data_IF_604756840535
#
_entry.id   IF_604756840535
#
_cell.length_a   1.000
_cell.length_b   1.000
_cell.length_c   1.000
_cell.angle_alpha   90.00
_cell.angle_beta   90.00
_cell.angle_gamma   90.00
#
_symmetry.space_group_name_H-M   'P 1'
#
loop_
_entity.id
_entity.type
_entity.pdbx_description
1 polymer ?
#
# COMPACT_ATOMS: atom_id res chain seq x y z
N UNK A 1 25.05 -35.18 30.16
CA UNK A 1 24.42 -35.54 29.62
C UNK A 1 22.96 -35.38 29.73
N UNK A 2 22.49 -33.77 29.58
CA UNK A 2 21.84 -33.29 28.17
C UNK A 2 20.51 -34.34 28.24
N UNK A 3 19.25 -34.06 28.64
CA UNK A 3 18.86 -33.08 27.79
C UNK A 3 17.65 -31.49 28.22
N UNK A 4 18.30 -30.53 27.68
CA UNK A 4 17.01 -29.72 27.91
C UNK A 4 15.46 -29.79 26.55
N UNK A 5 14.71 -29.82 27.14
CA UNK A 5 13.59 -30.24 26.06
C UNK A 5 12.88 -28.12 26.60
N UNK A 6 12.48 -27.82 25.45
CA UNK A 6 12.33 -25.98 25.71
C UNK A 6 10.42 -26.13 26.00
N UNK A 7 10.58 -25.46 27.01
CA UNK A 7 8.72 -25.17 26.83
C UNK A 7 8.15 -24.63 26.03
N UNK A 8 7.29 -25.27 25.58
CA UNK A 8 6.34 -25.12 24.45
C UNK A 8 5.22 -23.55 24.95
N UNK A 9 6.05 -22.64 24.41
CA UNK A 9 5.75 -21.08 24.58
C UNK A 9 4.25 -21.59 23.34
N UNK A 10 3.16 -21.93 24.22
CA UNK A 10 1.68 -21.56 23.49
C UNK A 10 1.67 -20.09 23.50
N UNK A 11 1.49 -19.45 22.34
CA UNK A 11 1.18 -18.46 21.42
C UNK A 11 -0.40 -18.35 22.14
N UNK A 12 -0.27 -17.75 23.55
CA UNK A 12 -1.75 -17.05 23.70
C UNK A 12 -2.19 -15.71 23.06
N UNK A 13 -3.35 -16.16 22.22
CA UNK A 13 -4.50 -15.19 21.32
C UNK A 13 -4.04 -14.28 20.61
N UNK A 14 -4.69 -14.06 19.82
CA UNK A 14 -4.78 -12.28 19.00
C UNK A 14 -5.25 -11.66 20.16
N UNK A 15 -4.70 -10.41 20.27
CA UNK A 15 -5.28 -9.31 21.37
C UNK A 15 -6.61 -8.79 20.64
N UNK A 16 -7.63 -8.99 21.75
CA UNK A 16 -8.80 -8.66 21.13
C UNK A 16 -9.28 -7.20 21.97
N UNK A 17 -8.70 -6.60 21.42
CA UNK A 17 -8.61 -5.30 21.89
C UNK A 17 -9.97 -4.40 21.27
N UNK A 18 -10.63 -3.87 22.13
CA UNK A 18 -11.83 -3.12 21.76
C UNK A 18 -11.48 -2.03 21.49
N UNK A 19 -12.45 -1.28 20.25
CA UNK A 19 -11.84 0.30 19.60
C UNK A 19 -11.25 1.45 20.79
N UNK A 20 -11.80 1.42 21.81
CA UNK A 20 -11.22 2.20 23.13
C UNK A 20 -9.76 2.16 23.42
N UNK A 21 -9.49 0.60 23.39
CA UNK A 21 -7.89 0.35 23.44
C UNK A 21 -7.49 0.31 22.60
N UNK A 22 -7.64 0.40 21.60
CA UNK A 22 -6.85 0.38 20.12
C UNK A 22 -6.61 2.05 19.94
N UNK A 23 -7.49 2.77 19.95
CA UNK A 23 -7.10 4.57 20.44
C UNK A 23 -6.14 4.59 21.26
N UNK A 24 -6.41 4.13 22.53
CA UNK A 24 -5.23 4.60 23.47
C UNK A 24 -3.75 3.78 23.63
N UNK A 25 -3.35 3.18 23.05
CA UNK A 25 -2.52 2.20 21.98
C UNK A 25 -2.42 3.13 20.67
N UNK A 26 -3.02 3.87 19.77
CA UNK A 26 -2.64 4.52 19.01
C UNK A 26 -1.87 5.62 19.54
N UNK A 27 -2.59 6.39 20.70
CA UNK A 27 -2.66 7.79 21.25
C UNK A 27 -1.22 7.36 22.14
N UNK A 28 -0.90 6.32 22.81
CA UNK A 28 0.39 6.42 23.07
C UNK A 28 1.59 5.84 22.92
N UNK A 29 1.11 5.48 21.41
CA UNK A 29 2.68 5.51 20.17
C UNK A 29 2.33 6.56 19.68
N UNK A 30 1.67 7.49 19.33
CA UNK A 30 1.98 9.25 18.77
C UNK A 30 2.22 9.71 20.30
N UNK A 31 2.32 9.77 21.05
CA UNK A 31 2.74 9.85 22.40
C UNK A 31 4.29 9.75 22.50
N UNK A 32 4.54 8.56 22.85
CA UNK A 32 6.25 7.93 22.22
C UNK A 32 6.75 8.46 21.46
N UNK A 33 6.06 8.63 19.99
CA UNK A 33 6.46 9.18 18.42
C UNK A 33 6.92 10.77 18.57
N UNK A 34 6.59 11.28 19.74
CA UNK A 34 6.57 12.62 20.41
C UNK A 34 7.41 13.07 21.66
N UNK A 35 7.57 12.59 22.43
CA UNK A 35 8.55 12.42 23.29
C UNK A 35 9.75 11.67 23.08
N UNK A 36 10.25 13.39 22.42
CA UNK A 36 11.74 13.12 22.03
C UNK A 36 12.62 12.79 23.59
N UNK A 37 12.63 11.14 23.85
CA UNK A 37 13.74 10.78 24.99
C UNK A 37 15.00 11.24 24.75
N UNK A 38 15.61 12.44 24.40
CA UNK A 38 16.73 12.87 24.75
C UNK A 38 18.21 11.71 25.26
N UNK A 39 18.54 11.03 24.32
CA UNK A 39 19.40 10.38 24.24
C UNK A 39 20.74 10.21 22.91
N UNK A 40 21.48 10.69 23.00
CA UNK A 40 22.84 10.94 22.15
C UNK A 40 22.27 10.70 20.72
N UNK A 41 22.44 11.23 19.78
CA UNK A 41 22.94 11.99 18.66
C UNK A 41 22.63 12.25 17.76
N UNK A 42 22.97 13.72 18.20
CA UNK A 42 22.44 15.33 17.55
C UNK A 42 23.28 15.05 16.03
N UNK A 43 22.98 13.78 15.04
CA UNK A 43 23.16 14.42 13.63
C UNK A 43 22.01 15.33 13.07
N UNK A 44 22.04 16.50 12.78
CA UNK A 44 20.95 17.14 11.79
C UNK A 44 20.52 16.04 10.83
N UNK A 45 19.07 15.70 11.16
CA UNK A 45 18.64 15.02 10.23
C UNK A 45 18.07 15.10 9.11
N UNK A 46 19.27 15.17 7.89
CA UNK A 46 18.24 15.85 6.65
C UNK A 46 16.87 15.71 6.09
N UNK A 47 15.79 16.72 5.78
CA UNK A 47 14.75 16.68 5.47
C UNK A 47 14.46 16.58 4.09
N UNK A 48 13.65 16.10 3.58
CA UNK A 48 13.27 16.08 2.21
C UNK A 48 12.78 16.77 1.27
N UNK A 49 13.01 17.60 0.78
CA UNK A 49 12.71 18.68 -0.10
C UNK A 49 11.24 18.99 -0.20
N UNK A 50 10.38 20.03 0.15
CA UNK A 50 9.04 20.25 0.56
C UNK A 50 8.58 19.97 -1.36
N UNK A 51 9.12 20.58 -2.25
CA UNK A 51 8.80 20.57 -3.53
C UNK A 51 8.46 19.14 -4.32
N UNK A 52 9.69 17.92 -3.83
CA UNK A 52 9.92 16.96 -4.28
C UNK A 52 8.69 16.26 -3.44
N UNK A 53 8.45 16.22 -2.42
CA UNK A 53 7.38 15.24 -1.63
C UNK A 53 6.09 15.94 -2.23
N UNK A 54 5.73 17.18 -1.94
CA UNK A 54 4.80 17.41 -2.95
C UNK A 54 4.44 17.26 -4.64
N UNK A 55 5.34 17.20 -5.34
CA UNK A 55 5.14 16.37 -6.72
C UNK A 55 4.79 15.23 -6.37
N UNK A 56 5.33 14.24 -5.94
CA UNK A 56 5.39 12.93 -5.38
C UNK A 56 3.56 12.37 -4.70
N UNK A 57 3.32 13.17 -3.95
CA UNK A 57 1.82 13.67 -3.33
C UNK A 57 0.58 13.59 -4.74
N UNK A 58 1.11 15.00 -5.05
CA UNK A 58 0.49 14.63 -6.46
C UNK A 58 0.28 13.45 -7.36
N UNK A 59 1.26 13.61 -7.74
CA UNK A 59 1.23 12.24 -8.74
C UNK A 59 0.75 10.89 -8.35
N UNK A 60 0.80 10.87 -6.66
CA UNK A 60 0.17 9.48 -6.35
C UNK A 60 -1.39 9.63 -6.70
N UNK A 61 -1.69 11.18 -6.04
CA UNK A 61 -3.06 10.98 -6.52
C UNK A 61 -3.82 11.28 -7.87
N UNK A 62 -2.97 11.30 -8.89
CA UNK A 62 -3.00 11.19 -10.10
C UNK A 62 -3.21 9.32 -10.53
N UNK A 63 -2.58 8.75 -9.74
CA UNK A 63 -2.49 7.16 -9.83
C UNK A 63 -3.69 6.27 -9.42
N UNK A 64 -3.92 7.27 -8.58
CA UNK A 64 -5.46 6.75 -7.32
C UNK A 64 -6.87 7.01 -8.21
N UNK A 65 -6.88 8.56 -9.20
CA UNK A 65 -8.10 8.21 -9.59
C UNK A 65 -7.60 7.32 -11.09
N UNK A 66 -7.02 7.35 -11.57
CA UNK A 66 -7.01 6.34 -12.35
C UNK A 66 -6.94 5.21 -12.53
N UNK A 67 -6.71 4.38 -11.15
CA UNK A 67 -6.91 2.98 -10.66
C UNK A 67 -8.40 2.85 -10.44
N UNK A 68 -9.23 3.91 -9.81
CA UNK A 68 -10.55 3.61 -9.86
C UNK A 68 -11.27 3.70 -11.12
N UNK A 69 -11.14 4.60 -11.91
CA UNK A 69 -11.55 4.30 -13.28
C UNK A 69 -11.06 3.00 -13.75
N UNK A 70 -9.80 2.06 -13.72
CA UNK A 70 -9.33 1.10 -14.23
C UNK A 70 -10.19 -0.27 -13.64
N UNK A 71 -9.98 -0.28 -12.30
CA UNK A 71 -11.05 -1.18 -11.53
C UNK A 71 -12.30 -1.26 -12.03
N UNK A 72 -12.91 0.20 -11.96
CA UNK A 72 -14.26 0.28 -12.25
C UNK A 72 -14.46 -0.28 -13.81
N UNK A 73 -13.79 -0.16 -14.71
CA UNK A 73 -13.50 -1.31 -16.47
C UNK A 73 -13.21 -2.86 -15.91
N UNK A 74 -11.87 -3.32 -14.97
CA UNK A 74 -12.00 -4.45 -14.81
C UNK A 74 -13.17 -5.60 -14.37
N UNK A 75 -14.08 -4.88 -13.47
CA UNK A 75 -15.25 -4.96 -12.98
C UNK A 75 -15.73 -5.02 -14.13
N UNK A 76 -16.07 -4.05 -14.53
CA UNK A 76 -17.46 -4.50 -15.64
C UNK A 76 -17.14 -5.57 -16.58
N UNK A 77 -15.58 -5.46 -17.14
CA UNK A 77 -15.47 -6.55 -18.21
C UNK A 77 -15.81 -8.11 -17.44
N UNK A 78 -15.09 -8.03 -16.49
CA UNK A 78 -15.52 -9.87 -15.67
C UNK A 78 -16.83 -9.73 -15.34
N UNK A 79 -17.89 -8.73 -14.85
CA UNK A 79 -19.37 -9.46 -14.84
C UNK A 79 -19.39 -9.46 -16.28
N UNK A 80 -19.24 -9.05 -17.16
CA UNK A 80 -19.53 -9.46 -18.87
C UNK A 80 -19.03 -10.86 -19.02
N UNK A 81 -17.88 -10.70 -18.48
CA UNK A 81 -17.04 -12.30 -19.33
C UNK A 81 -17.78 -13.68 -18.20
N UNK A 82 -18.47 -12.91 -17.13
CA UNK A 82 -19.49 -13.95 -16.16
C UNK A 82 -20.96 -14.05 -16.40
N UNK A 83 -21.71 -13.03 -17.56
CA UNK A 83 -22.99 -12.88 -18.10
C UNK A 83 -22.78 -13.47 -18.92
N UNK A 84 -22.03 -13.56 -19.62
CA UNK A 84 -21.47 -14.58 -21.23
C UNK A 84 -22.16 -15.99 -20.71
N UNK A 85 -23.55 -16.07 -20.10
CA UNK A 85 -24.59 -17.04 -19.97
C UNK A 85 -24.41 -18.36 -20.64
N UNK A 86 -23.89 -18.57 -22.05
CA UNK A 86 -23.69 -19.26 -22.72
C UNK A 86 -22.83 -19.93 -23.33
N UNK A 87 -21.76 -20.94 -22.90
CA UNK A 87 -21.12 -22.28 -23.05
C UNK A 87 -19.49 -21.41 -23.71
N UNK A 88 -19.51 -20.17 -23.85
CA UNK A 88 -18.14 -19.79 -24.33
C UNK A 88 -17.63 -18.97 -23.46
N UNK A 89 -18.10 -18.80 -21.99
CA UNK A 89 -16.39 -18.29 -21.47
C UNK A 89 -15.16 -18.61 -21.57
N UNK A 90 -14.29 -17.91 -21.61
CA UNK A 90 -12.90 -17.75 -22.23
C UNK A 90 -12.43 -18.02 -20.88
N UNK A 91 -11.84 -19.29 -20.34
CA UNK A 91 -11.13 -19.05 -18.86
C UNK A 91 -9.86 -18.55 -19.40
N UNK A 92 -8.56 -18.43 -20.23
CA UNK A 92 -8.02 -17.70 -20.62
C UNK A 92 -8.07 -15.84 -20.26
N UNK A 93 -9.45 -15.67 -20.96
CA UNK A 93 -10.00 -14.28 -20.73
C UNK A 93 -10.04 -13.82 -19.03
N UNK A 94 -11.23 -14.87 -18.53
CA UNK A 94 -11.45 -14.52 -17.42
C UNK A 94 -9.90 -14.99 -16.08
N UNK A 95 -9.28 -15.51 -16.27
CA UNK A 95 -7.94 -15.84 -15.73
C UNK A 95 -6.86 -14.22 -16.04
N UNK A 96 -6.91 -13.74 -17.38
CA UNK A 96 -6.10 -12.46 -17.59
C UNK A 96 -6.72 -11.11 -16.52
N UNK A 97 -7.87 -11.30 -16.85
CA UNK A 97 -8.91 -10.37 -16.12
C UNK A 97 -8.59 -10.08 -14.68
N UNK A 98 -8.72 -11.52 -14.03
CA UNK A 98 -7.84 -12.07 -12.36
C UNK A 98 -6.69 -11.57 -11.98
N UNK A 99 -5.42 -11.98 -13.10
CA UNK A 99 -4.17 -11.23 -12.86
C UNK A 99 -4.58 -9.69 -12.90
N UNK A 100 -5.02 -9.15 -13.64
CA UNK A 100 -4.91 -7.62 -14.10
C UNK A 100 -5.76 -7.14 -12.77
N UNK A 101 -7.03 -7.68 -12.46
CA UNK A 101 -7.84 -7.21 -11.20
C UNK A 101 -6.78 -7.10 -9.71
N UNK A 102 -5.73 -8.40 -9.64
CA UNK A 102 -4.88 -8.51 -8.53
C UNK A 102 -3.50 -7.23 -8.73
N UNK A 103 -3.42 -7.55 -9.86
CA UNK A 103 -2.26 -5.82 -10.37
C UNK A 103 -2.31 -4.62 -9.48
N UNK A 104 -4.10 -4.36 -10.02
CA UNK A 104 -4.94 -3.14 -9.57
C UNK A 104 -4.77 -2.90 -8.37
N UNK A 105 -5.03 -3.90 -7.65
CA UNK A 105 -5.50 -4.00 -5.92
C UNK A 105 -4.21 -4.08 -5.25
N UNK A 106 -2.91 -4.13 -6.20
CA UNK A 106 -1.77 -4.20 -5.31
C UNK A 106 -1.28 -2.63 -5.26
N UNK A 107 -1.66 -2.22 -6.64
CA UNK A 107 -0.95 -0.98 -6.79
C UNK A 107 -1.37 0.09 -6.30
N UNK A 108 -3.29 -0.54 -6.02
CA UNK A 108 -3.69 0.54 -4.82
C UNK A 108 -3.38 0.42 -3.96
N UNK A 109 -3.15 -0.56 -2.78
CA UNK A 109 -2.41 -0.77 -1.36
C UNK A 109 -1.03 0.15 -1.56
N UNK A 110 -0.11 -0.23 -2.21
CA UNK A 110 1.13 0.68 -2.19
C UNK A 110 1.01 1.86 -2.55
N UNK A 111 -0.35 2.44 -2.95
CA UNK A 111 -0.08 3.98 -3.14
C UNK A 111 -0.56 4.25 -2.16
N UNK A 112 -1.28 3.82 -1.69
CA UNK A 112 -2.38 4.07 -0.26
C UNK A 112 -1.43 4.14 0.91
N UNK A 113 -0.49 3.27 0.99
CA UNK A 113 0.88 2.98 1.73
C UNK A 113 1.45 4.43 1.98
N UNK A 114 2.12 4.83 0.71
CA UNK A 114 3.40 5.41 0.26
C UNK A 114 2.57 7.13 0.16
N UNK A 115 1.16 7.03 0.15
CA UNK A 115 0.34 8.39 1.05
C UNK A 115 0.35 8.67 2.13
N UNK A 116 -0.27 7.32 2.73
CA UNK A 116 0.26 7.60 4.53
C UNK A 116 1.35 8.10 4.92
N UNK A 117 2.76 7.91 4.48
CA UNK A 117 3.84 8.12 4.85
C UNK A 117 4.48 9.21 4.35
N UNK A 118 3.75 9.70 3.16
CA UNK A 118 3.91 11.36 2.57
C UNK A 118 2.90 12.35 3.30
N UNK A 119 2.25 11.90 4.07
CA UNK A 119 1.39 12.70 4.61
C UNK A 119 1.75 13.28 6.59
N UNK A 120 3.06 12.80 6.80
CA UNK A 120 3.30 13.37 7.67
C UNK A 120 4.11 14.92 7.42
N UNK A 121 4.03 15.67 8.44
CA UNK A 121 4.75 17.32 8.42
C UNK A 121 6.15 17.41 8.01
N UNK A 122 6.77 16.38 8.57
CA UNK A 122 8.03 16.38 7.60
C UNK A 122 8.54 14.88 7.34
N UNK A 123 9.15 14.84 5.96
CA UNK A 123 10.11 13.38 5.68
C UNK A 123 11.46 13.94 6.28
N UNK A 124 11.69 12.51 6.51
CA UNK A 124 13.41 12.86 6.13
C UNK A 124 13.95 12.22 4.81
N UNK A 125 15.04 12.74 4.15
CA UNK A 125 14.87 12.01 2.69
C UNK A 125 15.72 10.56 3.08
N UNK A 126 15.64 9.54 3.74
CA UNK A 126 15.52 8.24 3.83
C UNK A 126 13.91 8.10 3.80
N UNK A 127 13.01 8.14 4.44
CA UNK A 127 11.84 8.28 4.10
C UNK A 127 11.08 8.56 2.87
N UNK A 128 11.72 9.78 2.66
CA UNK A 128 10.96 10.43 1.27
C UNK A 128 11.93 9.34 -0.12
N UNK A 129 13.00 8.46 0.07
CA UNK A 129 13.32 7.52 -0.64
C UNK A 129 12.63 6.37 -0.50
N UNK A 130 11.71 5.73 0.46
CA UNK A 130 11.12 4.44 0.73
C UNK A 130 9.82 4.94 -0.23
N UNK A 131 9.37 6.14 0.41
CA UNK A 131 7.70 6.59 -0.29
C UNK A 131 8.43 6.55 -2.13
N UNK A 132 9.02 7.26 -2.72
CA UNK A 132 9.52 6.89 -4.13
C UNK A 132 9.80 5.56 -4.54
N UNK A 133 10.34 4.69 -3.44
CA UNK A 133 10.47 3.15 -4.00
C UNK A 133 9.10 2.60 -4.06
N UNK A 134 8.22 2.49 -3.55
CA UNK A 134 7.12 2.40 -3.28
C UNK A 134 6.26 3.22 -3.85
N UNK A 135 6.06 4.28 -4.80
CA UNK A 135 5.33 5.12 -6.07
C UNK A 135 5.97 3.80 -7.04
N UNK A 136 7.18 4.06 -7.21
CA UNK A 136 8.03 3.27 -8.73
C UNK A 136 7.16 1.77 -8.66
N UNK A 137 7.33 0.93 -7.37
CA UNK A 137 6.48 -0.39 -7.62
C UNK A 137 4.86 -0.33 -7.87
N UNK A 138 4.31 0.58 -7.05
CA UNK A 138 3.10 0.69 -7.53
C UNK A 138 2.53 1.32 -8.58
N UNK A 139 3.69 2.11 -9.50
CA UNK A 139 3.53 2.94 -10.82
C UNK A 139 3.75 1.21 -12.16
N UNK A 140 4.67 -0.27 -11.44
CA UNK A 140 4.93 -0.86 -12.67
C UNK A 140 3.72 -1.86 -11.99
N UNK A 141 3.54 -2.23 -11.37
CA UNK A 141 1.74 -2.66 -10.70
C UNK A 141 1.11 -2.20 -11.64
N UNK A 142 0.64 -0.92 -11.36
CA UNK A 142 -0.77 -0.43 -12.05
C UNK A 142 0.14 -0.61 -14.02
N UNK A 143 0.92 -0.72 -14.44
CA UNK A 143 1.24 -0.37 -15.70
C UNK A 143 0.93 -2.37 -16.17
N UNK A 144 1.26 -2.92 -15.25
CA UNK A 144 0.70 -4.42 -15.69
C UNK A 144 -0.68 -4.70 -15.39
N UNK A 145 -1.45 -3.83 -14.63
CA UNK A 145 -2.51 -3.72 -14.70
C UNK A 145 -3.48 -3.14 -15.56
N UNK A 146 -3.25 -2.22 -16.86
CA UNK A 146 -3.36 -2.28 -17.84
C UNK A 146 -3.98 -2.75 -18.97
N UNK A 147 -5.01 -2.96 -19.20
CA UNK A 147 -5.33 -3.57 -20.73
C UNK A 147 -4.71 -2.67 -21.72
N UNK A 148 -4.27 -3.80 -22.85
CA UNK A 148 -3.38 -3.34 -24.13
C UNK A 148 -4.83 -2.35 -24.59
N UNK A 149 -4.28 -0.71 -25.01
CA UNK A 149 -4.94 0.02 -25.80
C UNK A 149 -5.82 0.91 -24.64
N UNK A 150 -5.63 0.51 -23.17
CA UNK A 150 -6.08 1.63 -22.04
C UNK A 150 -5.19 3.08 -22.25
N UNK A 151 -6.23 4.18 -21.93
CA UNK A 151 -5.69 5.52 -21.94
C UNK A 151 -4.66 5.73 -21.07
N UNK A 152 -3.27 5.69 -21.81
CA UNK A 152 -2.29 6.06 -20.76
C UNK A 152 -2.62 7.36 -19.98
N UNK A 153 -1.86 6.93 -18.60
CA UNK A 153 -1.54 8.35 -17.78
C UNK A 153 -0.88 9.02 -17.95
N UNK A 154 -0.40 9.44 -19.24
CA UNK A 154 0.45 10.92 -19.67
C UNK A 154 0.23 12.05 -19.20
#
# INVERSE_FOLDING_TARGET
MADHAPRNTQIDHPLNLNWRQLRAIVSFLELIMTTDTGGSSSEPVALADRAEVNHVKRHIRKCQRHLARLDGHLTSAFDKALDNSDDDTDPEELQTLGEQKTQCEQAARKYSEAIGLASAKKLTEEQFAVVTTMVNEADVALNEAEPMGWPSMK
#
